data_IF_757973837114
#
_entry.id   IF_757973837114
#
_cell.length_a   1.000
_cell.length_b   1.000
_cell.length_c   1.000
_cell.angle_alpha   90.00
_cell.angle_beta   90.00
_cell.angle_gamma   90.00
#
_symmetry.space_group_name_H-M   'P 1'
#
loop_
_entity.id
_entity.type
_entity.pdbx_description
1 polymer ?
#
# COMPACT_ATOMS: atom_id res chain seq x y z
N UNK A 1 -35.88 6.99 57.24
CA UNK A 1 -36.65 6.73 55.77
C UNK A 1 -35.07 6.18 55.37
N UNK A 2 -34.36 4.93 55.53
CA UNK A 2 -33.11 4.95 54.69
C UNK A 2 -32.83 4.37 53.21
N UNK A 3 -32.78 4.76 52.26
CA UNK A 3 -33.28 4.33 51.22
C UNK A 3 -31.86 3.81 50.94
N UNK A 4 -32.19 2.47 50.64
CA UNK A 4 -31.36 1.09 49.94
C UNK A 4 -30.85 1.40 48.59
N UNK A 5 -30.03 1.86 48.17
CA UNK A 5 -29.92 1.89 46.88
C UNK A 5 -29.29 0.27 46.49
N UNK A 6 -29.84 -0.52 45.66
CA UNK A 6 -29.23 -1.74 45.10
C UNK A 6 -28.21 -1.49 44.38
N UNK A 7 -27.15 -1.51 44.41
CA UNK A 7 -25.74 -1.82 44.07
C UNK A 7 -26.09 -2.66 42.89
N UNK A 8 -26.04 -2.62 41.40
CA UNK A 8 -26.37 -3.15 40.36
C UNK A 8 -24.73 -3.74 40.08
N UNK A 9 -24.73 -5.02 40.95
CA UNK A 9 -23.43 -5.79 40.10
C UNK A 9 -23.44 -5.85 38.44
N UNK A 10 -22.69 -5.56 37.50
CA UNK A 10 -22.47 -5.84 36.06
C UNK A 10 -22.35 -7.21 36.03
N UNK A 11 -23.58 -7.83 35.31
CA UNK A 11 -23.65 -9.24 35.04
C UNK A 11 -22.56 -9.38 33.48
N UNK A 12 -21.21 -9.55 33.85
CA UNK A 12 -20.89 -9.92 32.85
C UNK A 12 -21.58 -11.41 32.65
N UNK A 13 -21.91 -11.54 31.17
CA UNK A 13 -22.09 -12.12 30.43
C UNK A 13 -20.79 -13.20 30.06
N UNK A 14 -21.22 -14.37 30.09
CA UNK A 14 -20.32 -15.03 29.32
C UNK A 14 -20.02 -15.10 28.21
N UNK A 15 -20.58 -14.68 27.31
CA UNK A 15 -20.17 -14.50 25.91
C UNK A 15 -19.11 -13.16 25.76
N UNK A 16 -19.26 -12.11 26.83
CA UNK A 16 -18.45 -10.92 27.19
C UNK A 16 -17.06 -11.83 28.03
N UNK A 17 -16.70 -12.40 28.24
CA UNK A 17 -15.97 -13.47 28.82
C UNK A 17 -14.95 -14.11 27.69
N UNK A 18 -15.92 -14.72 26.67
CA UNK A 18 -15.33 -15.61 25.51
C UNK A 18 -14.59 -14.62 24.88
N UNK A 19 -15.37 -13.49 23.91
CA UNK A 19 -15.09 -12.53 23.56
C UNK A 19 -14.03 -11.97 23.77
N UNK A 20 -13.87 -11.31 24.90
CA UNK A 20 -12.67 -10.81 25.82
C UNK A 20 -11.27 -12.24 25.41
N UNK A 21 -11.42 -12.98 25.89
CA UNK A 21 -10.34 -14.52 25.96
C UNK A 21 -10.27 -14.27 24.65
N UNK A 22 -10.72 -14.72 23.35
CA UNK A 22 -10.86 -14.67 21.92
C UNK A 22 -9.92 -13.23 21.39
N UNK A 23 -10.10 -12.58 22.08
CA UNK A 23 -9.37 -11.42 22.20
C UNK A 23 -7.98 -11.03 22.56
N UNK A 24 -7.97 -11.42 23.79
CA UNK A 24 -6.75 -11.94 24.18
C UNK A 24 -5.46 -13.15 23.50
N UNK A 25 -6.06 -14.16 22.90
CA UNK A 25 -5.59 -14.88 22.47
C UNK A 25 -5.07 -14.30 21.18
N UNK A 26 -5.83 -13.62 20.29
CA UNK A 26 -5.92 -12.93 18.91
C UNK A 26 -4.47 -12.07 19.31
N UNK A 27 -4.43 -11.27 20.31
CA UNK A 27 -3.33 -10.36 20.84
C UNK A 27 -2.15 -11.43 20.90
N UNK A 28 -2.22 -12.05 21.61
CA UNK A 28 -0.76 -13.25 21.95
C UNK A 28 -0.30 -13.74 20.14
N UNK A 29 -1.64 -13.85 19.40
CA UNK A 29 -0.99 -14.46 18.35
C UNK A 29 -0.31 -13.02 17.34
N UNK A 30 -1.01 -11.87 17.13
CA UNK A 30 -0.19 -10.71 17.16
C UNK A 30 1.40 -10.25 17.64
N UNK A 31 1.65 -10.86 18.84
CA UNK A 31 2.93 -10.73 18.80
C UNK A 31 3.75 -11.83 18.35
N UNK A 32 3.70 -12.54 17.85
CA UNK A 32 3.89 -13.73 17.06
C UNK A 32 3.62 -13.38 15.41
N UNK A 33 3.91 -12.79 15.38
CA UNK A 33 3.47 -12.36 13.41
C UNK A 33 4.38 -13.33 12.56
N UNK A 34 3.81 -13.88 11.86
CA UNK A 34 4.40 -14.71 10.76
C UNK A 34 5.21 -14.44 9.93
N UNK A 35 6.66 -15.07 10.46
CA UNK A 35 8.47 -14.70 9.43
C UNK A 35 8.09 -14.47 8.25
N UNK A 36 8.31 -12.91 7.88
CA UNK A 36 8.10 -12.94 6.39
C UNK A 36 8.67 -14.01 5.31
N UNK A 37 7.93 -14.64 3.78
CA UNK A 37 8.27 -14.79 3.31
C UNK A 37 9.39 -14.82 2.81
N UNK A 38 9.93 -16.06 1.43
CA UNK A 38 10.96 -15.72 0.65
C UNK A 38 10.29 -15.02 -0.27
N UNK A 39 9.21 -14.79 -0.82
CA UNK A 39 8.40 -13.95 -1.50
C UNK A 39 8.78 -12.45 -1.31
N UNK A 40 8.02 -12.66 -0.04
CA UNK A 40 8.08 -11.16 0.92
C UNK A 40 9.36 -10.20 0.35
N UNK A 41 10.56 -10.91 0.79
CA UNK A 41 11.90 -10.66 1.15
C UNK A 41 12.05 -10.14 -0.70
N UNK A 42 12.18 -10.99 -1.52
CA UNK A 42 12.79 -10.86 -3.02
C UNK A 42 11.89 -9.71 -3.89
N UNK A 43 10.32 -9.35 -2.98
CA UNK A 43 9.74 -8.52 -3.32
C UNK A 43 10.16 -7.17 -3.09
N UNK A 44 10.37 -7.09 -1.80
CA UNK A 44 10.93 -5.68 -0.76
C UNK A 44 12.46 -5.39 -1.84
N UNK A 45 13.30 -6.21 -1.74
CA UNK A 45 14.35 -5.78 -2.42
C UNK A 45 14.33 -5.57 -4.06
N UNK A 46 13.46 -6.29 -4.70
CA UNK A 46 13.10 -5.60 -6.21
C UNK A 46 12.73 -4.42 -6.05
N UNK A 47 11.54 -4.08 -4.97
CA UNK A 47 10.72 -2.80 -4.93
C UNK A 47 11.94 -1.88 -4.35
N UNK A 48 12.61 -1.89 -3.85
CA UNK A 48 13.82 -1.29 -3.53
C UNK A 48 15.24 -0.73 -4.65
N UNK A 49 15.19 -1.72 -5.62
CA UNK A 49 15.77 -2.29 -6.45
C UNK A 49 15.58 -0.79 -7.70
N UNK A 50 14.02 -1.09 -7.71
CA UNK A 50 13.41 -0.37 -8.97
C UNK A 50 13.74 0.93 -8.40
N UNK A 51 13.11 1.49 -7.03
CA UNK A 51 13.57 2.89 -6.43
C UNK A 51 14.99 3.61 -6.56
N UNK A 52 16.00 2.68 -6.66
CA UNK A 52 17.75 3.06 -6.66
C UNK A 52 17.90 3.47 -8.78
N UNK A 53 17.01 2.06 -8.98
CA UNK A 53 17.24 2.77 -10.59
C UNK A 53 16.33 4.07 -10.93
N UNK A 54 15.14 4.37 -10.54
CA UNK A 54 14.90 5.12 -11.21
C UNK A 54 15.15 6.86 -10.59
N UNK A 55 15.80 6.81 -9.54
CA UNK A 55 16.64 8.24 -8.50
C UNK A 55 18.14 8.25 -10.01
N UNK A 56 18.76 7.12 -9.81
CA UNK A 56 19.51 6.99 -10.65
C UNK A 56 19.88 7.44 -12.03
N UNK A 57 18.50 7.27 -12.31
CA UNK A 57 18.45 7.59 -14.32
C UNK A 57 17.62 8.98 -14.08
N UNK A 58 16.61 9.36 -12.70
CA UNK A 58 15.97 10.63 -12.50
C UNK A 58 17.01 11.45 -12.71
N UNK A 59 18.50 11.52 -11.74
CA UNK A 59 19.53 12.00 -11.60
C UNK A 59 20.17 12.31 -12.99
N UNK A 60 20.72 11.20 -13.98
CA UNK A 60 21.53 11.43 -15.15
C UNK A 60 20.62 12.05 -16.27
N UNK A 61 19.33 12.26 -15.66
CA UNK A 61 18.95 12.86 -17.15
C UNK A 61 18.96 14.25 -16.54
N UNK A 62 18.65 14.76 -15.11
CA UNK A 62 18.46 15.90 -15.02
C UNK A 62 19.52 16.62 -15.24
N UNK A 63 20.62 16.59 -15.39
CA UNK A 63 21.49 17.41 -15.62
C UNK A 63 21.44 18.06 -16.34
N UNK A 64 20.51 17.35 -17.87
CA UNK A 64 20.76 17.93 -18.94
C UNK A 64 19.57 18.49 -19.15
N UNK A 65 18.77 19.20 -18.57
CA UNK A 65 17.19 19.76 -18.72
C UNK A 65 17.96 20.97 -18.84
N UNK A 66 17.05 22.10 -19.23
CA UNK A 66 16.58 23.50 -19.23
C UNK A 66 16.16 23.69 -17.88
N UNK A 67 16.66 25.12 -17.31
CA UNK A 67 15.83 25.81 -16.14
C UNK A 67 14.97 25.50 -15.91
N UNK A 68 13.87 26.12 -17.06
CA UNK A 68 12.62 25.62 -17.09
C UNK A 68 11.94 25.13 -18.35
N UNK A 69 11.46 23.85 -17.41
CA UNK A 69 10.27 23.01 -18.36
C UNK A 69 8.34 22.84 -18.28
N UNK A 70 8.28 22.83 -19.34
CA UNK A 70 6.76 22.36 -19.27
C UNK A 70 6.38 21.76 -18.30
N UNK A 71 5.26 22.20 -17.77
CA UNK A 71 4.68 21.62 -16.66
C UNK A 71 3.06 20.78 -16.61
N UNK A 72 2.70 21.76 -18.17
CA UNK A 72 1.13 21.33 -18.30
C UNK A 72 1.03 21.64 -19.67
N UNK A 73 0.50 20.73 -20.16
CA UNK A 73 0.15 20.71 -21.78
C UNK A 73 -1.27 20.74 -22.22
N UNK A 74 -1.60 20.85 -23.18
CA UNK A 74 -3.13 21.42 -23.99
C UNK A 74 -3.39 19.85 -24.61
N UNK A 75 -4.67 19.63 -25.10
CA UNK A 75 -5.06 18.32 -25.65
C UNK A 75 -4.36 17.76 -26.61
N UNK A 76 -3.99 19.20 -27.22
CA UNK A 76 -2.91 19.28 -28.87
C UNK A 76 -1.22 18.68 -27.97
N UNK A 77 -1.36 18.82 -27.07
CA UNK A 77 0.15 18.28 -26.39
C UNK A 77 1.16 19.53 -26.47
N UNK A 78 0.20 20.83 -26.60
CA UNK A 78 1.22 22.13 -26.70
C UNK A 78 2.01 22.35 -25.54
N UNK A 79 2.75 22.76 -24.93
CA UNK A 79 2.84 23.19 -23.54
C UNK A 79 2.34 24.62 -23.33
N UNK A 80 1.29 24.58 -22.72
CA UNK A 80 0.65 25.71 -21.44
C UNK A 80 1.14 26.12 -20.91
N UNK A 81 1.99 25.73 -19.58
CA UNK A 81 2.96 25.94 -18.08
C UNK A 81 3.97 25.85 -18.49
N UNK A 82 4.83 26.45 -18.52
CA UNK A 82 6.79 26.84 -17.80
C UNK A 82 6.40 26.66 -15.79
N UNK A 83 7.78 26.09 -15.67
CA UNK A 83 7.91 25.67 -14.08
C UNK A 83 9.81 25.64 -13.87
N UNK A 84 10.32 25.86 -12.93
CA UNK A 84 11.69 25.81 -12.95
C UNK A 84 12.29 23.80 -12.82
N UNK A 85 12.82 23.59 -13.08
CA UNK A 85 12.88 21.73 -13.43
C UNK A 85 13.10 21.18 -12.16
N UNK A 86 13.36 22.00 -11.00
CA UNK A 86 12.95 21.24 -9.63
C UNK A 86 12.03 21.10 -9.39
N UNK A 87 11.08 21.31 -9.80
CA UNK A 87 9.57 20.80 -9.55
C UNK A 87 9.35 19.06 -9.72
N UNK A 88 10.16 18.56 -10.97
CA UNK A 88 10.12 17.40 -11.32
C UNK A 88 10.38 16.04 -10.40
N UNK A 89 11.70 17.24 -9.10
CA UNK A 89 12.23 16.13 -8.10
C UNK A 89 10.91 15.32 -7.41
N UNK A 90 10.09 16.09 -7.36
CA UNK A 90 8.22 15.86 -6.59
C UNK A 90 8.05 14.18 -7.56
N UNK A 91 8.33 14.08 -8.47
CA UNK A 91 7.96 12.47 -8.62
C UNK A 91 8.61 11.45 -8.30
N UNK A 92 9.78 11.49 -7.90
CA UNK A 92 10.76 10.34 -7.76
C UNK A 92 10.65 10.24 -5.77
N UNK A 93 10.33 12.05 -5.21
CA UNK A 93 10.44 12.13 -3.96
C UNK A 93 8.85 11.74 -3.15
N UNK A 94 7.51 11.97 -4.49
CA UNK A 94 6.38 11.29 -4.20
C UNK A 94 6.32 9.76 -3.98
N UNK A 95 7.54 9.03 -5.33
CA UNK A 95 7.72 7.78 -4.75
C UNK A 95 8.33 7.03 -3.50
N UNK A 96 9.13 7.62 -3.28
CA UNK A 96 9.64 7.60 -2.24
C UNK A 96 9.06 7.46 -0.58
N UNK A 97 8.48 8.28 -0.66
CA UNK A 97 7.54 8.38 0.03
C UNK A 97 6.56 7.43 0.32
N UNK A 98 5.69 7.30 -1.01
CA UNK A 98 5.19 5.65 -0.65
C UNK A 98 5.45 4.75 -0.39
N UNK A 99 7.26 4.26 -0.70
CA UNK A 99 7.64 3.37 -0.45
C UNK A 99 7.88 3.01 1.04
N UNK A 100 7.68 3.86 1.29
CA UNK A 100 8.21 4.26 2.56
C UNK A 100 6.48 4.03 3.37
N UNK A 101 5.57 4.66 3.49
CA UNK A 101 4.27 4.04 3.85
C UNK A 101 4.05 3.19 3.70
N UNK A 102 4.09 2.48 2.58
CA UNK A 102 3.53 1.20 2.57
C UNK A 102 4.52 0.02 3.25
N UNK A 103 5.96 0.61 3.19
CA UNK A 103 6.96 -0.21 4.23
C UNK A 103 6.48 -0.33 5.61
N UNK A 104 6.24 0.30 6.19
CA UNK A 104 5.63 1.02 7.37
C UNK A 104 4.43 -0.13 7.61
N UNK A 105 3.40 0.32 6.67
CA UNK A 105 1.79 -0.70 6.93
C UNK A 105 2.38 -1.84 7.03
N UNK A 106 3.18 -2.82 6.20
CA UNK A 106 3.89 -4.10 6.04
C UNK A 106 4.09 -4.45 7.83
N UNK A 107 4.72 -3.27 8.29
CA UNK A 107 5.27 -4.29 10.08
C UNK A 107 4.16 -4.32 10.40
N UNK A 108 2.85 -3.57 10.44
CA UNK A 108 1.39 -3.14 11.67
C UNK A 108 0.23 -3.70 10.92
N UNK A 109 0.44 -5.07 10.19
CA UNK A 109 -0.94 -5.58 9.37
C UNK A 109 -1.79 -5.70 10.41
N UNK A 110 -1.75 -5.62 11.70
CA UNK A 110 -2.69 -6.14 12.59
C UNK A 110 -3.13 -4.82 12.91
N UNK A 111 -3.00 -3.19 12.69
CA UNK A 111 -4.04 -1.95 12.71
C UNK A 111 -4.74 -1.96 11.58
N UNK A 112 -4.94 -2.70 10.90
CA UNK A 112 -6.19 -2.59 9.89
C UNK A 112 -7.36 -2.89 10.70
N UNK A 113 -8.45 -2.01 9.66
CA UNK A 113 -9.82 -2.96 10.04
C UNK A 113 -10.17 -4.25 9.70
N UNK A 114 -10.44 -5.57 10.05
CA UNK A 114 -10.93 -6.40 9.53
C UNK A 114 -12.34 -7.11 9.76
N UNK A 115 -13.27 -6.31 10.29
CA UNK A 115 -14.49 -6.29 10.80
C UNK A 115 -15.44 -6.88 9.78
N UNK A 116 -15.02 -6.75 8.58
CA UNK A 116 -15.45 -7.63 7.15
C UNK A 116 -15.67 -8.84 7.14
N UNK A 117 -14.37 -9.42 8.15
CA UNK A 117 -14.24 -11.17 8.22
C UNK A 117 -14.28 -11.33 9.63
N UNK A 118 -14.76 -12.68 9.98
CA UNK A 118 -14.83 -12.79 11.40
C UNK A 118 -13.25 -13.63 11.71
N UNK A 119 -12.47 -12.29 12.01
CA UNK A 119 -11.63 -12.79 12.93
C UNK A 119 -11.26 -13.40 14.18
N UNK A 120 -10.69 -14.35 13.42
CA UNK A 120 -10.57 -15.67 14.75
C UNK A 120 -9.06 -16.04 15.08
N UNK A 121 -8.32 -16.55 16.10
CA UNK A 121 -7.50 -16.95 16.33
C UNK A 121 -6.77 -18.05 15.27
N UNK A 122 -7.17 -18.67 14.81
CA UNK A 122 -7.09 -20.01 13.56
C UNK A 122 -6.84 -19.27 12.30
N UNK A 123 -7.58 -18.19 12.54
CA UNK A 123 -7.54 -17.64 10.34
C UNK A 123 -6.58 -16.29 10.56
N UNK A 124 -6.42 -15.79 11.71
CA UNK A 124 -5.56 -14.54 11.87
C UNK A 124 -4.35 -14.46 11.34
N UNK A 125 -3.19 -15.37 11.52
CA UNK A 125 -1.81 -15.10 10.59
C UNK A 125 -2.23 -15.75 9.45
N UNK A 126 -3.17 -16.15 8.46
CA UNK A 126 -3.17 -15.87 7.03
C UNK A 126 -3.84 -14.57 6.48
N UNK A 127 -4.53 -14.23 7.88
CA UNK A 127 -5.29 -12.44 6.58
C UNK A 127 -3.99 -11.90 6.81
N UNK A 128 -3.07 -11.79 8.35
CA UNK A 128 -2.18 -10.92 8.03
C UNK A 128 -1.30 -11.11 6.94
N UNK A 129 -0.74 -12.57 6.69
CA UNK A 129 -0.47 -12.32 5.25
C UNK A 129 -0.43 -12.33 4.28
N UNK A 130 -1.61 -12.19 4.10
CA UNK A 130 -2.71 -12.27 2.77
C UNK A 130 -2.39 -10.47 2.59
N UNK A 131 -2.96 -9.70 3.92
CA UNK A 131 -2.87 -8.33 3.89
C UNK A 131 -1.25 -8.05 3.62
N UNK A 132 -0.22 -8.45 4.00
CA UNK A 132 1.02 -7.92 3.70
C UNK A 132 1.81 -8.55 2.32
N UNK A 133 0.77 -9.13 1.51
CA UNK A 133 1.44 -9.73 0.53
C UNK A 133 0.86 -8.92 -0.53
N UNK A 134 -0.46 -8.15 -0.46
CA UNK A 134 -1.00 -7.43 -0.82
C UNK A 134 -0.66 -5.85 -0.58
N UNK A 135 -0.35 -5.78 0.38
CA UNK A 135 0.86 -4.10 0.42
C UNK A 135 1.32 -3.70 -0.19
N UNK A 136 2.41 -5.17 -0.47
CA UNK A 136 3.95 -5.66 -1.16
C UNK A 136 3.32 -5.10 -2.75
N UNK A 137 2.02 -5.84 -3.27
CA UNK A 137 1.58 -5.77 -4.78
C UNK A 137 1.51 -4.49 -5.05
N UNK A 138 0.77 -3.82 -4.17
CA UNK A 138 0.46 -2.50 -4.28
C UNK A 138 1.89 -1.75 -4.50
N UNK A 139 2.85 -1.91 -3.31
CA UNK A 139 4.31 -1.02 -3.40
C UNK A 139 4.70 -1.26 -5.02
N UNK A 140 4.56 -2.47 -5.36
CA UNK A 140 5.52 -2.87 -6.89
C UNK A 140 4.97 -2.03 -7.47
N UNK A 141 3.21 -1.81 -7.76
CA UNK A 141 2.84 -1.20 -8.60
C UNK A 141 2.90 0.58 -8.42
N UNK A 142 2.89 0.91 -7.74
CA UNK A 142 3.39 2.25 -7.50
C UNK A 142 4.71 2.70 -7.52
N UNK A 143 5.48 2.23 -7.47
CA UNK A 143 7.04 2.11 -7.99
C UNK A 143 6.98 1.72 -9.29
N UNK A 144 6.72 0.93 -9.87
CA UNK A 144 6.46 0.92 -11.65
C UNK A 144 5.31 1.99 -12.12
N UNK A 145 4.56 2.55 -11.68
CA UNK A 145 3.46 3.77 -11.94
C UNK A 145 4.97 5.12 -11.98
N UNK A 146 5.38 5.20 -10.62
CA UNK A 146 6.56 6.43 -10.97
C UNK A 146 6.76 6.63 -11.42
N UNK A 147 7.81 5.14 -11.72
CA UNK A 147 9.05 5.32 -12.85
C UNK A 147 8.59 5.62 -14.01
N UNK A 148 7.19 4.75 -14.56
CA UNK A 148 7.00 5.50 -15.75
C UNK A 148 6.33 6.61 -15.98
N UNK A 149 6.24 7.08 -14.90
CA UNK A 149 5.55 8.77 -15.35
C UNK A 149 6.97 8.91 -15.15
N UNK A 150 8.08 9.09 -14.19
CA UNK A 150 9.22 9.78 -14.32
C UNK A 150 10.05 9.87 -15.66
N UNK A 151 10.06 8.29 -16.11
CA UNK A 151 10.85 8.51 -17.49
C UNK A 151 9.96 8.95 -18.51
N UNK A 152 8.57 8.94 -18.19
CA UNK A 152 7.59 10.03 -19.70
C UNK A 152 8.08 11.35 -19.64
N UNK A 153 7.86 11.80 -18.22
CA UNK A 153 8.45 13.22 -18.32
C UNK A 153 9.38 13.65 -18.71
N UNK A 154 10.38 12.78 -18.03
CA UNK A 154 11.87 13.43 -18.71
C UNK A 154 11.50 13.04 -19.86
N UNK A 155 11.48 12.28 -21.26
CA UNK A 155 11.59 12.16 -22.30
C UNK A 155 10.80 13.77 -23.30
N UNK A 156 9.75 13.52 -22.54
CA UNK A 156 8.94 14.61 -22.68
C UNK A 156 9.31 16.41 -22.89
N UNK A 157 9.88 16.00 -22.13
CA UNK A 157 10.74 17.51 -21.38
C UNK A 157 11.89 17.33 -22.20
N UNK A 158 13.19 16.23 -22.42
CA UNK A 158 14.72 16.02 -22.90
C UNK A 158 14.08 16.70 -24.31
N UNK A 159 13.60 15.36 -24.80
CA UNK A 159 13.07 14.93 -25.81
C UNK A 159 12.01 15.50 -26.95
N UNK A 160 11.25 16.68 -26.35
CA UNK A 160 10.05 16.94 -27.28
C UNK A 160 9.09 15.52 -27.22
N UNK A 161 8.91 14.16 -26.74
CA UNK A 161 8.48 13.29 -26.98
C UNK A 161 6.76 13.69 -26.66
N UNK A 162 6.13 13.47 -27.55
CA UNK A 162 4.66 13.45 -27.45
C UNK A 162 3.94 13.39 -25.45
N UNK A 163 2.97 14.39 -25.03
CA UNK A 163 2.49 14.30 -23.93
C UNK A 163 1.61 13.45 -23.79
N UNK A 164 0.84 12.64 -24.60
CA UNK A 164 0.07 12.03 -24.45
C UNK A 164 0.15 10.70 -23.79
N UNK A 165 1.72 10.46 -24.14
CA UNK A 165 1.92 9.10 -23.76
C UNK A 165 1.83 8.99 -22.28
N UNK A 166 1.70 10.17 -21.70
CA UNK A 166 1.73 10.15 -19.87
C UNK A 166 -0.12 9.21 -19.58
N UNK A 167 -1.13 9.68 -20.43
CA UNK A 167 -1.93 8.62 -20.43
C UNK A 167 -2.13 7.32 -20.16
N UNK A 168 -1.25 6.64 -20.47
CA UNK A 168 -0.62 5.38 -20.65
C UNK A 168 -0.82 4.50 -19.14
N UNK A 169 -0.44 5.65 -18.25
CA UNK A 169 -0.54 5.85 -16.57
C UNK A 169 -1.55 4.99 -16.06
N UNK A 170 -2.76 5.18 -17.06
CA UNK A 170 -3.98 4.64 -16.28
C UNK A 170 -4.19 3.24 -16.50
N UNK A 171 -3.18 2.42 -17.31
CA UNK A 171 -3.45 0.99 -17.51
C UNK A 171 -2.94 0.48 -15.81
N UNK A 172 -2.30 1.13 -15.55
CA UNK A 172 -1.92 0.58 -13.75
C UNK A 172 -3.26 0.65 -12.79
N UNK A 173 -4.38 1.51 -13.56
CA UNK A 173 -5.67 1.19 -12.39
C UNK A 173 -6.48 -0.35 -12.84
N UNK A 174 -5.63 -1.24 -13.56
CA UNK A 174 -6.21 -2.39 -13.85
C UNK A 174 -5.54 -3.31 -12.70
N UNK A 175 -4.09 -3.31 -12.25
CA UNK A 175 -3.85 -4.25 -11.49
C UNK A 175 -4.14 -4.05 -10.04
N UNK A 176 -4.63 -2.82 -9.73
CA UNK A 176 -4.88 -2.17 -8.49
C UNK A 176 -6.33 -2.89 -8.33
N UNK A 177 -7.15 -2.93 -9.57
CA UNK A 177 -8.43 -3.74 -9.28
C UNK A 177 -8.22 -4.70 -9.03
N UNK A 178 -7.57 -5.56 -9.59
CA UNK A 178 -7.23 -6.98 -9.60
C UNK A 178 -6.91 -7.56 -8.51
N UNK A 179 -5.62 -6.86 -7.59
CA UNK A 179 -5.40 -7.33 -6.77
C UNK A 179 -6.62 -6.92 -5.72
N UNK A 180 -6.99 -5.50 -5.71
CA UNK A 180 -8.40 -5.39 -4.68
C UNK A 180 -9.62 -6.97 -4.59
N UNK A 181 -9.17 -7.11 -5.64
CA UNK A 181 -10.83 -8.78 -6.16
C UNK A 181 -9.66 -9.47 -5.10
N UNK A 182 -8.59 -10.34 -5.80
CA UNK A 182 -7.99 -10.95 -5.19
C UNK A 182 -8.02 -11.21 -3.66
N UNK A 183 -7.58 -9.80 -2.96
CA UNK A 183 -7.66 -9.75 -1.62
C UNK A 183 -8.89 -10.21 -1.19
N UNK A 184 -10.11 -9.27 -1.62
CA UNK A 184 -11.39 -9.78 -1.12
C UNK A 184 -11.67 -11.16 -1.24
N UNK A 185 -11.13 -11.72 -2.19
CA UNK A 185 -11.74 -13.32 -2.30
C UNK A 185 -11.34 -14.09 -1.81
N UNK A 186 -9.96 -13.89 -1.11
CA UNK A 186 -8.72 -14.27 -0.90
C UNK A 186 -9.06 -14.33 1.16
N UNK A 187 -9.54 -13.06 1.43
CA UNK A 187 -10.25 -12.90 2.57
C UNK A 187 -11.71 -14.06 3.30
N UNK A 188 -12.32 -14.08 2.01
CA UNK A 188 -13.66 -14.49 2.31
C UNK A 188 -13.19 -16.35 2.26
N UNK A 189 -12.12 -16.61 1.22
CA UNK A 189 -12.13 -18.01 1.48
C UNK A 189 -11.71 -18.40 2.88
N UNK A 190 -10.66 -17.73 3.51
CA UNK A 190 -9.95 -17.76 4.80
C UNK A 190 -10.83 -17.95 5.66
N UNK A 191 -12.19 -16.72 6.03
CA UNK A 191 -13.25 -17.09 6.37
C UNK A 191 -14.13 -18.00 6.52
N UNK A 192 -13.97 -19.01 5.43
CA UNK A 192 -14.88 -19.54 5.36
C UNK A 192 -14.55 -21.65 5.53
N UNK A 193 -13.15 -21.41 6.17
CA UNK A 193 -12.24 -22.84 6.44
C UNK A 193 -12.76 -23.38 7.74
N UNK A 194 -13.31 -24.72 8.08
CA UNK A 194 -13.89 -25.25 9.06
C UNK A 194 -12.93 -24.82 10.50
N UNK A 195 -12.98 -24.26 11.47
CA UNK A 195 -12.31 -23.62 12.81
C UNK A 195 -12.21 -25.61 12.81
N UNK A 196 -10.79 -25.50 12.78
CA UNK A 196 -10.20 -26.79 13.48
C UNK A 196 -10.43 -26.99 15.16
N UNK A 197 -10.63 -27.90 15.21
CA UNK A 197 -11.43 -28.32 16.64
C UNK A 197 -10.01 -29.08 17.13
#
# INVERSE_FOLDING_TARGET
MINHSYIHQPTIHVNDIVVQKEDELIQHSLKNLPRFKKVEIVGEIFALLVLILCWAFFHQSFVYLNEKVPTEFDYNGNAVRYADKNILYALPAVMTISYIILTILQFVPHRFNYDCVGLTVYNAQEIYRTTRITLLSCKLITEFLFTYITFTMLQVVQYQCEPQRMYYAFVFILPYLVIGVCYYRKLKLVNNQPQQL
#
